data_IF_798804177506
#
_entry.id   IF_798804177506
#
_cell.length_a   1.000
_cell.length_b   1.000
_cell.length_c   1.000
_cell.angle_alpha   90.00
_cell.angle_beta   90.00
_cell.angle_gamma   90.00
#
_symmetry.space_group_name_H-M   'P 1'
#
loop_
_entity.id
_entity.type
_entity.pdbx_description
1 polymer ?
#
# COMPACT_ATOMS: atom_id res chain seq x y z
N UNK A 1 -9.20 10.59 35.42
CA UNK A 1 -8.30 9.27 34.20
C UNK A 1 -7.17 9.46 34.13
N UNK A 2 -5.99 8.81 34.23
CA UNK A 2 -4.97 9.30 33.46
C UNK A 2 -4.97 8.83 32.16
N UNK A 3 -4.85 9.12 31.21
CA UNK A 3 -4.38 8.81 30.16
C UNK A 3 -3.49 7.66 30.01
N UNK A 4 -4.31 6.30 29.57
CA UNK A 4 -2.81 5.32 29.48
C UNK A 4 -1.64 5.99 28.11
N UNK A 5 -0.29 5.73 28.73
CA UNK A 5 0.82 5.75 27.69
C UNK A 5 0.57 4.82 26.39
N UNK A 6 0.00 5.59 25.65
CA UNK A 6 0.33 4.64 24.45
C UNK A 6 1.63 4.04 23.79
N UNK A 7 2.64 3.13 24.24
CA UNK A 7 4.15 2.15 24.57
C UNK A 7 3.82 2.67 22.56
N UNK A 8 4.91 3.46 21.92
CA UNK A 8 5.06 3.60 20.82
C UNK A 8 5.68 2.89 19.79
N UNK A 9 6.05 1.45 20.98
CA UNK A 9 6.85 0.26 20.52
C UNK A 9 5.75 -0.89 20.62
N UNK A 10 4.39 -0.38 21.29
CA UNK A 10 3.61 -1.77 20.98
C UNK A 10 3.21 -1.82 19.31
N UNK A 11 4.07 -2.22 18.34
CA UNK A 11 3.05 -2.45 16.96
C UNK A 11 2.64 -3.76 17.14
N UNK A 12 1.42 -3.74 17.09
CA UNK A 12 0.03 -4.72 16.90
C UNK A 12 0.24 -5.27 15.64
N UNK A 13 0.62 -6.25 15.55
CA UNK A 13 1.04 -7.32 14.62
C UNK A 13 -0.20 -7.02 13.56
N UNK A 14 0.16 -6.11 12.74
CA UNK A 14 -0.51 -5.97 10.94
C UNK A 14 -1.00 -7.49 10.14
N UNK A 15 -2.45 -7.74 10.20
CA UNK A 15 -2.82 -8.65 9.29
C UNK A 15 -3.01 -8.44 7.91
N UNK A 16 -2.14 -9.19 7.50
CA UNK A 16 -2.17 -9.34 5.76
C UNK A 16 -2.28 -10.42 4.85
N UNK A 17 -3.26 -10.37 4.14
CA UNK A 17 -3.91 -11.30 3.30
C UNK A 17 -3.05 -10.89 1.73
N UNK A 18 -2.30 -12.62 1.72
CA UNK A 18 -0.87 -12.19 0.63
C UNK A 18 -0.94 -13.18 -0.18
N UNK A 19 -0.70 -12.58 -1.72
CA UNK A 19 -0.69 -13.63 -2.82
C UNK A 19 0.81 -15.08 -2.26
N UNK A 20 0.08 -16.11 -2.72
CA UNK A 20 0.76 -17.81 -2.50
C UNK A 20 1.61 -17.73 -2.86
N UNK A 21 2.44 -16.91 -4.10
CA UNK A 21 3.52 -17.26 -5.23
C UNK A 21 4.09 -15.98 -4.99
N UNK A 22 3.43 -15.18 -3.97
CA UNK A 22 4.81 -14.06 -4.13
C UNK A 22 5.96 -13.93 -3.30
N UNK A 23 6.88 -14.14 -3.38
CA UNK A 23 8.21 -14.62 -2.49
C UNK A 23 8.90 -12.61 -2.32
N UNK A 24 8.79 -11.63 -2.61
CA UNK A 24 9.38 -10.57 -2.57
C UNK A 24 8.65 -9.98 -1.56
N UNK A 25 7.17 -9.12 -1.59
CA UNK A 25 6.52 -8.12 -0.81
C UNK A 25 5.65 -9.31 0.29
N UNK A 26 5.23 -10.03 -0.09
CA UNK A 26 4.29 -11.18 0.08
C UNK A 26 5.75 -11.71 1.47
N UNK A 27 6.87 -11.70 1.26
CA UNK A 27 7.80 -13.00 1.96
C UNK A 27 8.36 -11.73 2.99
N UNK A 28 8.31 -10.60 2.78
CA UNK A 28 8.92 -9.68 3.76
C UNK A 28 7.55 -9.36 4.75
N UNK A 29 6.76 -9.03 4.39
CA UNK A 29 5.61 -9.00 5.20
C UNK A 29 5.23 -10.20 5.81
N UNK A 30 5.54 -11.45 5.76
CA UNK A 30 5.28 -12.46 6.43
C UNK A 30 6.24 -12.34 8.04
N UNK A 31 7.82 -11.71 7.17
CA UNK A 31 9.32 -11.89 7.91
C UNK A 31 8.98 -10.58 9.21
N UNK A 32 8.36 -9.66 8.78
CA UNK A 32 9.02 -8.05 8.93
C UNK A 32 7.71 -7.12 9.40
N UNK A 33 6.41 -7.62 8.83
CA UNK A 33 5.02 -6.73 8.75
C UNK A 33 4.98 -5.32 8.31
N UNK A 34 6.27 -5.62 7.24
CA UNK A 34 6.20 -4.09 6.49
C UNK A 34 7.85 -4.50 5.43
N UNK A 35 7.52 -4.21 4.09
CA UNK A 35 8.27 -4.24 2.99
C UNK A 35 9.90 -3.52 3.07
N UNK A 36 10.09 -2.33 4.05
CA UNK A 36 11.12 -2.18 4.60
C UNK A 36 11.13 -1.31 5.87
N UNK A 37 11.14 -1.85 7.06
CA UNK A 37 11.24 -1.61 7.89
C UNK A 37 12.01 0.24 8.70
N UNK A 38 12.88 0.00 7.79
CA UNK A 38 14.08 1.40 7.83
C UNK A 38 13.41 2.60 7.48
N UNK A 39 12.80 2.25 6.04
CA UNK A 39 12.20 3.51 5.94
C UNK A 39 10.56 3.56 6.05
N UNK A 40 9.59 2.57 6.80
CA UNK A 40 8.88 2.90 7.01
C UNK A 40 8.59 3.53 8.65
N UNK A 41 9.84 3.24 9.29
CA UNK A 41 10.11 4.11 10.60
C UNK A 41 10.92 5.64 9.82
N UNK A 42 11.49 5.75 9.31
CA UNK A 42 12.20 7.13 8.67
C UNK A 42 10.59 7.76 8.06
N UNK A 43 9.42 7.14 7.22
CA UNK A 43 8.00 8.27 7.16
C UNK A 43 7.34 8.44 8.38
N UNK A 44 7.76 7.54 9.40
CA UNK A 44 6.67 7.45 10.15
C UNK A 44 7.19 8.50 11.17
N UNK A 45 8.74 8.96 11.31
CA UNK A 45 9.55 9.85 11.86
C UNK A 45 9.12 11.36 11.50
N UNK A 46 8.77 11.62 10.19
CA UNK A 46 8.33 13.22 10.03
C UNK A 46 6.73 13.52 10.33
N UNK A 47 5.61 11.93 9.88
CA UNK A 47 4.20 12.27 10.17
C UNK A 47 4.02 12.24 11.81
N UNK A 48 3.07 13.17 12.07
CA UNK A 48 2.42 13.49 13.28
C UNK A 48 1.00 13.16 13.00
N UNK A 49 0.10 12.81 14.55
CA UNK A 49 -1.15 12.80 14.03
C UNK A 49 -1.73 13.86 13.83
N UNK A 50 -2.70 13.10 12.90
CA UNK A 50 -3.67 14.11 11.83
C UNK A 50 -3.03 14.61 10.80
N UNK A 51 -2.18 14.14 10.05
CA UNK A 51 -1.37 14.06 9.08
C UNK A 51 -2.49 13.19 7.55
N UNK A 52 -1.96 13.77 6.37
CA UNK A 52 -2.16 13.55 5.35
C UNK A 52 -1.25 12.39 4.68
N UNK A 53 -1.47 10.98 5.04
CA UNK A 53 -0.69 10.64 4.08
C UNK A 53 -0.84 9.77 2.61
N UNK A 54 0.24 9.81 1.45
CA UNK A 54 -0.36 9.61 -0.17
C UNK A 54 0.69 8.22 -0.07
N UNK A 55 -0.31 7.10 -0.47
CA UNK A 55 0.81 6.34 -0.61
C UNK A 55 0.25 5.68 -2.41
N UNK A 56 2.03 6.07 -2.93
CA UNK A 56 1.95 6.72 -4.28
C UNK A 56 2.24 5.08 -4.76
N UNK A 57 1.57 4.26 -5.16
CA UNK A 57 1.69 2.22 -5.75
C UNK A 57 1.33 1.74 -4.50
N UNK A 58 0.64 1.73 -4.02
CA UNK A 58 0.18 1.30 -2.53
C UNK A 58 0.58 -0.57 -2.61
N UNK A 59 0.38 -0.87 -3.79
CA UNK A 59 0.59 -2.37 -3.92
C UNK A 59 -0.35 -3.01 -2.95
N UNK A 60 0.50 -4.10 -1.82
CA UNK A 60 -0.49 -4.51 -0.97
C UNK A 60 -0.63 -4.05 0.39
N UNK A 61 -0.38 -2.90 0.40
CA UNK A 61 -0.34 -2.01 1.36
C UNK A 61 0.65 -1.86 2.90
N UNK A 62 2.19 -2.26 2.55
CA UNK A 62 2.93 -2.46 3.40
C UNK A 62 3.32 -1.08 3.60
N UNK A 63 2.80 0.41 3.45
CA UNK A 63 2.96 1.79 3.73
C UNK A 63 1.81 2.16 4.18
N UNK A 64 0.56 1.66 3.26
CA UNK A 64 -1.08 2.20 3.66
C UNK A 64 -1.12 2.14 5.04
N UNK A 65 -1.09 0.54 5.75
CA UNK A 65 -0.88 0.21 6.91
C UNK A 65 -0.33 1.09 7.72
N UNK A 66 0.42 0.66 8.32
CA UNK A 66 1.32 1.14 9.51
C UNK A 66 1.27 2.74 9.37
N UNK A 67 1.13 3.57 8.29
CA UNK A 67 1.16 5.18 8.27
C UNK A 67 -0.24 5.21 8.79
N UNK A 68 -1.00 4.47 8.39
CA UNK A 68 -2.64 5.09 8.51
C UNK A 68 -3.17 4.69 10.27
N UNK A 69 -2.58 3.82 11.05
CA UNK A 69 -2.24 3.99 12.26
C UNK A 69 -1.42 4.82 12.64
N UNK A 70 -0.46 5.09 12.73
CA UNK A 70 0.93 6.24 12.67
C UNK A 70 0.07 7.38 12.63
N UNK A 71 -0.70 7.88 11.50
CA UNK A 71 -1.32 9.05 11.30
C UNK A 71 -2.32 9.38 12.17
N UNK A 72 -3.28 8.14 12.81
CA UNK A 72 -4.08 8.13 13.58
C UNK A 72 -6.07 8.33 13.46
N UNK A 73 -6.83 8.39 14.42
CA UNK A 73 -8.26 8.23 13.47
C UNK A 73 -8.39 9.70 13.08
N UNK A 74 -7.66 11.02 13.21
CA UNK A 74 -7.91 12.70 12.81
C UNK A 74 -7.07 12.82 11.65
N UNK A 75 -6.04 11.59 10.78
CA UNK A 75 -5.31 11.69 10.05
C UNK A 75 -6.10 10.61 8.80
N UNK A 76 -5.21 11.19 7.72
CA UNK A 76 -5.96 10.20 6.50
C UNK A 76 -4.89 9.79 5.60
N UNK A 77 -5.16 8.73 4.99
CA UNK A 77 -4.59 7.81 3.79
C UNK A 77 -4.97 7.76 2.42
N UNK A 78 -4.32 8.44 1.53
CA UNK A 78 -4.80 8.33 -0.03
C UNK A 78 -3.80 7.11 -0.85
N UNK A 79 -4.03 5.26 -0.67
CA UNK A 79 -4.10 4.76 -1.50
C UNK A 79 -3.90 4.52 -2.94
N UNK A 80 -3.04 4.45 -3.59
CA UNK A 80 -3.67 4.54 -5.30
C UNK A 80 -2.72 3.32 -5.72
N UNK A 81 -3.57 2.14 -6.16
CA UNK A 81 -2.93 1.05 -7.02
C UNK A 81 -3.88 0.69 -8.21
N UNK A 82 -2.39 0.88 -9.30
CA UNK A 82 -3.49 0.77 -10.78
C UNK A 82 -4.15 -1.07 -10.59
N UNK A 83 -3.27 -1.78 -10.20
CA UNK A 83 -3.53 -3.61 -11.00
C UNK A 83 -4.27 -4.17 -10.09
N UNK A 84 -5.68 -4.11 -10.86
CA UNK A 84 -7.36 -4.45 -10.19
C UNK A 84 -6.56 -5.58 -8.95
N UNK A 85 -5.96 -7.02 -9.84
CA UNK A 85 -5.69 -8.00 -8.33
C UNK A 85 -5.09 -7.14 -6.76
N UNK A 86 -3.82 -6.72 -7.19
CA UNK A 86 -3.40 -6.22 -6.21
C UNK A 86 -3.81 -4.96 -5.52
N UNK A 87 -4.99 -4.21 -6.21
CA UNK A 87 -5.92 -3.23 -5.48
C UNK A 87 -7.15 -3.88 -4.38
N UNK A 88 -7.52 -5.50 -5.24
CA UNK A 88 -8.39 -6.10 -4.22
C UNK A 88 -7.31 -6.64 -3.07
N UNK A 89 -6.47 -6.88 -3.19
CA UNK A 89 -5.61 -6.90 -2.07
C UNK A 89 -5.21 -6.12 -0.83
N UNK A 90 -5.12 -4.50 -1.41
CA UNK A 90 -4.98 -3.66 -0.43
C UNK A 90 -6.01 -3.47 0.30
N UNK A 91 -7.62 -3.30 -0.33
CA UNK A 91 -8.68 -3.41 0.55
C UNK A 91 -8.79 -4.64 1.50
N UNK A 92 -8.51 -5.60 1.00
CA UNK A 92 -9.03 -6.55 1.79
C UNK A 92 -7.64 -6.41 3.09
N UNK A 93 -6.49 -5.91 3.04
CA UNK A 93 -5.88 -5.98 3.90
C UNK A 93 -6.00 -4.72 4.93
N UNK A 94 -6.56 -3.88 4.39
CA UNK A 94 -7.11 -2.30 5.28
C UNK A 94 -8.09 -2.26 6.03
N UNK A 95 -9.30 -3.39 5.51
CA UNK A 95 -10.67 -4.14 6.22
C UNK A 95 -10.02 -5.07 7.26
N UNK A 96 -8.84 -5.96 6.98
CA UNK A 96 -8.17 -6.59 8.15
C UNK A 96 -7.79 -6.31 9.12
N UNK A 97 -7.51 -5.16 9.06
CA UNK A 97 -6.87 -4.05 10.67
C UNK A 97 -7.83 -3.16 10.81
N UNK A 98 -8.71 -2.94 10.39
CA UNK A 98 -10.06 -1.98 11.05
C UNK A 98 -9.78 -0.51 10.89
N UNK A 99 -9.32 -0.59 9.45
CA UNK A 99 -8.53 1.02 9.28
C UNK A 99 -9.94 1.70 8.13
N UNK A 100 -10.47 3.01 9.51
CA UNK A 100 -11.30 3.80 8.85
C UNK A 100 -10.77 4.83 8.05
N UNK A 101 -9.34 5.32 8.16
CA UNK A 101 -8.55 6.35 7.62
C UNK A 101 -8.41 6.39 6.68
N UNK A 102 -8.59 5.15 5.54
CA UNK A 102 -7.91 4.87 4.47
C UNK A 102 -8.71 4.98 3.18
N UNK A 103 -8.13 5.76 2.24
CA UNK A 103 -9.36 5.72 0.78
C UNK A 103 -8.35 4.95 -0.04
N UNK A 104 -8.83 4.11 -0.88
CA UNK A 104 -8.25 3.34 -1.67
C UNK A 104 -8.75 3.89 -3.36
N UNK A 105 -8.28 4.17 -3.91
CA UNK A 105 -7.95 4.47 -5.48
C UNK A 105 -7.48 3.34 -6.85
N UNK A 106 -8.31 2.67 -7.27
CA UNK A 106 -7.36 1.87 -8.55
C UNK A 106 -7.16 2.67 -9.54
N UNK A 107 -6.14 3.51 -9.50
CA UNK A 107 -5.24 4.48 -9.88
C UNK A 107 -3.77 4.50 -10.00
N UNK A 108 -3.30 4.68 -11.12
CA UNK A 108 -1.71 5.36 -11.22
C UNK A 108 -1.68 6.66 -11.09
N UNK A 109 -0.68 6.93 -10.65
CA UNK A 109 -0.32 8.79 -10.17
C UNK A 109 0.46 8.91 -11.43
N UNK A 110 0.00 10.41 -11.85
CA UNK A 110 0.83 10.93 -13.04
C UNK A 110 0.26 12.53 -13.21
N UNK A 111 1.40 13.38 -14.06
CA UNK A 111 1.19 14.83 -13.91
C UNK A 111 0.39 14.85 -14.61
N UNK A 112 -0.42 14.19 -15.95
CA UNK A 112 -1.19 14.31 -16.50
C UNK A 112 -2.63 13.23 -16.56
N UNK A 113 -3.84 13.40 -16.84
CA UNK A 113 -5.23 11.88 -16.67
C UNK A 113 -4.96 11.47 -18.03
N UNK A 114 -5.40 10.07 -17.99
CA UNK A 114 -5.35 9.49 -18.83
C UNK A 114 -5.59 7.82 -18.40
N UNK A 115 -5.53 7.00 -19.86
CA UNK A 115 -5.02 5.80 -19.49
C UNK A 115 -3.97 5.14 -19.99
N UNK A 116 -3.94 4.27 -19.87
CA UNK A 116 -2.54 3.43 -20.35
C UNK A 116 -2.95 1.87 -19.98
N UNK A 117 -2.28 1.23 -21.29
CA UNK A 117 -2.32 -0.34 -20.48
C UNK A 117 -1.03 -0.89 -20.32
N UNK A 118 -1.41 -1.41 -19.84
CA UNK A 118 0.07 -2.33 -18.36
C UNK A 118 0.07 -3.48 -18.41
N UNK A 119 0.68 -4.03 -18.82
CA UNK A 119 1.31 -5.73 -18.36
C UNK A 119 0.76 -6.01 -17.23
N UNK A 120 0.24 -6.80 -16.75
CA UNK A 120 -0.12 -6.51 -15.26
C UNK A 120 0.72 -7.92 -14.74
N UNK A 121 1.46 -7.36 -13.16
CA UNK A 121 2.00 -8.00 -12.72
C UNK A 121 1.62 -9.56 -12.52
N UNK A 122 2.60 -10.39 -12.79
CA UNK A 122 2.59 -12.10 -13.06
C UNK A 122 2.06 -12.61 -11.18
N UNK A 123 0.82 -12.58 -10.58
CA UNK A 123 0.64 -13.03 -8.88
C UNK A 123 0.35 -14.56 -8.73
N UNK A 124 0.46 -15.41 -10.30
CA UNK A 124 0.44 -17.11 -10.47
C UNK A 124 2.12 -17.88 -10.26
N UNK A 125 2.58 -16.81 -10.90
CA UNK A 125 4.40 -17.34 -10.61
C UNK A 125 4.85 -17.55 -9.91
N UNK A 126 6.10 -17.97 -9.12
CA UNK A 126 7.08 -17.12 -8.85
C UNK A 126 8.05 -15.74 -9.76
N UNK A 127 7.30 -14.62 -8.77
CA UNK A 127 7.87 -13.30 -9.34
C UNK A 127 7.47 -12.54 -8.17
N UNK A 128 8.47 -11.11 -9.05
CA UNK A 128 8.63 -10.41 -7.77
C UNK A 128 7.16 -9.08 -8.88
N UNK A 129 6.26 -8.89 -7.90
CA UNK A 129 5.12 -7.94 -8.77
C UNK A 129 5.45 -6.71 -8.81
N UNK A 130 6.65 -6.29 -8.73
CA UNK A 130 6.94 -4.60 -8.61
C UNK A 130 7.61 -4.71 -9.87
N UNK A 131 7.17 -2.77 -10.02
CA UNK A 131 8.38 -1.96 -11.29
C UNK A 131 7.42 -2.47 -12.43
N UNK A 132 6.27 -2.16 -12.60
CA UNK A 132 6.06 -2.42 -14.11
C UNK A 132 6.48 -0.40 -15.11
N UNK A 133 7.33 -0.89 -16.79
CA UNK A 133 7.57 0.04 -17.26
C UNK A 133 6.55 0.22 -17.93
N UNK A 134 5.41 1.82 -17.57
CA UNK A 134 4.65 2.34 -18.87
C UNK A 134 5.58 2.27 -20.00
N UNK A 135 5.15 1.42 -21.47
CA UNK A 135 5.52 2.10 -22.43
C UNK A 135 4.31 3.06 -23.47
N UNK A 136 4.56 4.15 -23.69
CA UNK A 136 3.89 4.93 -24.03
C UNK A 136 2.81 4.62 -25.44
N UNK A 137 1.87 4.11 -25.22
CA UNK A 137 1.35 3.73 -26.68
C UNK A 137 1.02 4.66 -27.62
N UNK A 138 1.92 4.59 -28.68
CA UNK A 138 1.71 5.61 -29.82
C UNK A 138 0.75 5.00 -31.11
N UNK A 139 -0.54 5.53 -30.66
CA UNK A 139 -1.25 5.56 -31.49
C UNK A 139 -2.09 4.65 -32.20
N UNK A 140 -3.90 4.74 -32.10
CA UNK A 140 -4.53 4.47 -33.26
C UNK A 140 -4.60 2.85 -33.89
N UNK A 141 -5.53 2.14 -33.27
CA UNK A 141 -5.92 0.71 -34.00
C UNK A 141 -7.36 0.38 -33.49
N UNK A 142 -8.53 0.83 -34.27
CA UNK A 142 -9.86 0.44 -33.52
C UNK A 142 -9.70 -1.18 -34.03
N UNK A 143 -10.24 -1.69 -33.44
CA UNK A 143 -11.97 -2.55 -33.17
C UNK A 143 -12.83 -2.48 -32.06
#
# INVERSE_FOLDING_TARGET
MPAEKHDPTAILPHFFALPFYDTNIGNMMKNTGCMNVLQSYEMQSILRPGDVFVDAGANLGSYTIPMAEHVGPAGMVLAFEPFRWTYQLLNANVALNGLMNVWTYQAALSDTTGQSLLLQPQLRFFSSPGGVRAHPTNQTGGL
#
